data_IF_813307258890
#
_entry.id   IF_813307258890
#
_cell.length_a   1.000
_cell.length_b   1.000
_cell.length_c   1.000
_cell.angle_alpha   90.00
_cell.angle_beta   90.00
_cell.angle_gamma   90.00
#
_symmetry.space_group_name_H-M   'P 1'
#
loop_
_entity.id
_entity.type
_entity.pdbx_description
1 polymer ?
#
# COMPACT_ATOMS: atom_id res chain seq x y z
N UNK A 1 20.71 15.17 1.87
CA UNK A 1 19.94 15.96 0.70
C UNK A 1 18.25 15.22 1.36
N UNK A 2 17.08 16.03 1.73
CA UNK A 2 16.18 15.65 2.66
C UNK A 2 15.29 14.77 1.17
N UNK A 3 14.88 13.44 1.24
CA UNK A 3 14.19 12.76 0.76
C UNK A 3 13.00 13.41 0.54
N UNK A 4 12.67 14.26 -0.09
CA UNK A 4 11.64 15.23 -0.70
C UNK A 4 10.31 13.99 -1.03
N UNK A 5 10.47 12.94 -1.34
CA UNK A 5 9.66 11.88 -1.22
C UNK A 5 8.95 11.12 0.30
N UNK A 6 9.88 11.12 0.93
CA UNK A 6 10.02 10.48 2.68
C UNK A 6 9.31 12.29 3.64
N UNK A 7 9.91 13.40 3.34
CA UNK A 7 9.00 14.18 3.96
C UNK A 7 7.61 14.67 3.32
N UNK A 8 6.99 14.38 1.80
CA UNK A 8 5.73 13.72 1.72
C UNK A 8 4.60 12.94 1.99
N UNK A 9 5.70 11.84 2.28
CA UNK A 9 4.73 10.68 2.93
C UNK A 9 4.44 10.70 4.43
N UNK A 10 5.56 11.62 5.08
CA UNK A 10 5.21 11.68 6.47
C UNK A 10 4.20 13.09 6.86
N UNK A 11 3.81 13.73 5.66
CA UNK A 11 2.77 15.35 5.58
C UNK A 11 1.50 14.50 5.72
N UNK A 12 1.35 12.71 4.99
CA UNK A 12 0.19 12.41 5.34
C UNK A 12 -0.99 11.99 6.45
N UNK A 13 -2.21 12.15 6.50
CA UNK A 13 -2.43 12.03 7.52
C UNK A 13 -3.11 11.21 8.06
N UNK A 14 -3.78 10.50 6.69
CA UNK A 14 -4.42 8.89 7.03
C UNK A 14 -3.75 8.69 5.19
N UNK A 15 -4.01 7.02 5.22
CA UNK A 15 -3.15 6.36 4.60
C UNK A 15 -4.22 6.14 3.20
N UNK A 16 -5.86 6.86 2.50
CA UNK A 16 -6.11 7.61 1.71
C UNK A 16 -5.29 8.44 0.29
N UNK A 17 -5.07 9.36 1.48
CA UNK A 17 -4.08 10.49 0.69
C UNK A 17 -2.83 9.93 0.73
N UNK A 18 -2.35 8.76 0.84
CA UNK A 18 -1.16 7.83 0.24
C UNK A 18 -1.94 7.14 -0.75
N UNK A 19 -2.62 6.39 -0.58
CA UNK A 19 -2.77 5.88 -2.18
C UNK A 19 -3.64 6.56 -3.15
N UNK A 20 -4.11 7.32 -2.78
CA UNK A 20 -4.65 8.83 -3.56
C UNK A 20 -3.21 9.62 -4.62
N UNK A 21 -2.65 9.52 -3.52
CA UNK A 21 -1.34 10.33 -4.20
C UNK A 21 0.04 9.53 -4.88
N UNK A 22 -0.24 7.74 -4.44
CA UNK A 22 0.41 7.00 -5.58
C UNK A 22 -0.48 6.38 -6.88
N UNK A 23 -1.48 7.06 -6.86
CA UNK A 23 -2.61 6.03 -7.80
C UNK A 23 -2.99 5.12 -7.41
N UNK A 24 -3.23 4.69 -6.65
CA UNK A 24 -3.89 3.10 -6.49
C UNK A 24 -5.13 3.09 -5.64
N UNK A 25 -5.56 2.81 -6.52
CA UNK A 25 -7.25 2.38 -5.83
C UNK A 25 -7.41 1.37 -4.89
N UNK A 26 -8.41 1.55 -4.39
CA UNK A 26 -8.34 0.94 -3.30
C UNK A 26 -10.01 1.04 -2.72
N UNK A 27 -10.62 0.15 -2.54
CA UNK A 27 -11.98 -0.19 -1.96
C UNK A 27 -12.15 0.44 -0.38
N UNK A 28 -13.53 1.39 -0.57
CA UNK A 28 -13.23 2.16 0.99
C UNK A 28 -13.61 0.99 2.05
N UNK A 29 -14.64 0.24 1.95
CA UNK A 29 -14.66 -0.92 2.81
C UNK A 29 -13.45 -1.50 2.88
N UNK A 30 -12.91 -2.18 2.33
CA UNK A 30 -11.32 -2.74 2.74
C UNK A 30 -10.34 -1.90 3.51
N UNK A 31 -10.22 -0.70 3.45
CA UNK A 31 -9.03 0.61 4.18
C UNK A 31 -10.12 0.21 5.61
N UNK A 32 -11.38 0.54 5.62
CA UNK A 32 -12.55 0.89 6.94
C UNK A 32 -12.02 -0.50 7.71
N UNK A 33 -11.84 -1.97 7.07
CA UNK A 33 -11.69 -3.09 7.78
C UNK A 33 -9.90 -3.64 8.08
N UNK A 34 -9.13 -2.53 7.68
CA UNK A 34 -8.03 -3.21 7.49
C UNK A 34 -6.83 -1.96 7.53
N UNK A 35 -7.45 -0.91 8.06
CA UNK A 35 -6.40 0.65 8.23
C UNK A 35 -5.24 0.63 8.91
N UNK A 36 -5.48 -0.30 9.89
CA UNK A 36 -4.84 -0.45 11.10
C UNK A 36 -3.02 -1.52 10.30
N UNK A 37 -3.26 -2.84 10.25
CA UNK A 37 -2.32 -3.42 9.57
C UNK A 37 -1.99 -3.04 7.91
N UNK A 38 -2.91 -2.20 7.42
CA UNK A 38 -2.13 -1.53 6.22
C UNK A 38 -0.99 -0.30 6.66
N UNK A 39 -1.35 0.39 7.65
CA UNK A 39 -0.68 1.28 7.97
C UNK A 39 0.79 0.47 8.56
N UNK A 40 1.08 -0.48 9.02
CA UNK A 40 1.59 -1.00 9.56
C UNK A 40 2.73 -1.76 8.51
N UNK A 41 2.12 -2.42 8.09
CA UNK A 41 2.99 -2.90 6.95
C UNK A 41 3.68 -1.77 5.94
N UNK A 42 2.88 -0.95 5.52
CA UNK A 42 3.28 0.28 5.09
C UNK A 42 5.11 1.39 5.37
N UNK A 43 4.99 1.49 7.14
CA UNK A 43 5.74 1.90 7.74
C UNK A 43 6.51 1.15 8.01
N UNK A 44 6.71 -0.12 7.83
CA UNK A 44 7.65 -1.66 7.75
C UNK A 44 8.00 -1.46 6.58
N UNK A 45 7.62 -1.82 5.27
CA UNK A 45 8.53 -1.39 4.10
C UNK A 45 9.25 -0.14 3.99
N UNK A 46 8.79 0.97 4.50
CA UNK A 46 9.66 2.04 4.41
C UNK A 46 11.05 2.18 4.95
N UNK A 47 10.82 1.40 6.30
CA UNK A 47 11.94 1.22 7.49
C UNK A 47 13.02 0.54 6.12
N UNK A 48 12.62 -1.21 5.91
CA UNK A 48 13.26 -2.02 4.98
C UNK A 48 13.91 -1.59 3.75
N UNK A 49 12.74 -0.78 2.76
CA UNK A 49 13.42 -0.22 1.82
C UNK A 49 13.69 0.57 1.44
N UNK A 50 13.43 1.78 2.97
CA UNK A 50 14.29 3.25 2.22
C UNK A 50 14.09 3.88 0.67
N UNK A 51 13.02 4.11 0.75
CA UNK A 51 12.13 4.17 -1.20
C UNK A 51 13.09 5.82 -1.25
N UNK A 52 13.65 6.11 -2.54
CA UNK A 52 14.17 7.33 -2.50
C UNK A 52 13.36 8.19 -3.87
N UNK A 53 12.61 7.64 -4.34
CA UNK A 53 11.56 8.43 -5.10
C UNK A 53 10.49 7.64 -4.98
N UNK A 54 8.99 8.32 -5.93
CA UNK A 54 7.84 7.83 -5.93
C UNK A 54 7.47 6.99 -6.62
N UNK A 55 7.98 6.18 -7.32
CA UNK A 55 8.06 4.31 -8.02
C UNK A 55 8.14 3.56 -7.04
N UNK A 56 9.59 3.58 -6.07
CA UNK A 56 10.18 3.42 -5.11
C UNK A 56 8.45 3.23 -3.85
N UNK A 57 8.51 4.49 -3.28
CA UNK A 57 7.16 4.43 -2.53
C UNK A 57 5.98 4.34 -2.97
N UNK A 58 5.82 4.04 -4.22
CA UNK A 58 4.79 3.51 -4.94
C UNK A 58 4.52 2.14 -4.45
N UNK A 59 5.62 1.24 -5.02
CA UNK A 59 5.67 0.08 -4.85
C UNK A 59 5.68 -0.28 -3.36
N UNK A 60 6.07 -0.07 -2.41
CA UNK A 60 6.33 0.28 -1.28
C UNK A 60 4.86 0.04 -0.57
N UNK A 61 3.97 1.19 -1.06
CA UNK A 61 2.42 1.00 -0.63
C UNK A 61 1.90 0.17 -1.34
N UNK A 62 2.33 -0.44 -2.68
CA UNK A 62 1.26 -1.61 -3.23
C UNK A 62 1.25 -2.80 -3.15
N UNK A 63 2.94 -2.98 -2.64
CA UNK A 63 3.47 -4.41 -1.81
C UNK A 63 2.73 -4.60 -0.35
N UNK A 64 2.80 -3.39 0.41
CA UNK A 64 2.01 -3.59 1.68
C UNK A 64 0.12 -3.83 1.57
N UNK A 65 -0.63 -2.97 0.47
CA UNK A 65 -2.00 -3.09 0.29
C UNK A 65 -2.40 -4.98 -0.17
N UNK A 66 -1.54 -5.19 -1.32
CA UNK A 66 -1.49 -6.40 -2.07
C UNK A 66 -1.49 -7.84 -0.79
N UNK A 67 -0.01 -7.28 0.20
CA UNK A 67 -0.26 -8.46 1.43
C UNK A 67 -1.21 -8.42 2.14
N UNK A 68 -1.73 -7.32 2.33
CA UNK A 68 -2.88 -7.58 3.48
C UNK A 68 -4.22 -8.08 2.67
N UNK A 69 -4.63 -7.85 1.90
CA UNK A 69 -5.52 -8.37 0.59
C UNK A 69 -5.02 -9.93 0.20
N UNK A 70 -4.21 -10.24 -0.08
CA UNK A 70 -3.65 -11.69 0.28
C UNK A 70 -4.10 -12.42 1.13
N UNK A 71 -3.55 -11.87 2.58
CA UNK A 71 -3.66 -12.34 3.68
C UNK A 71 -4.99 -13.00 3.97
N UNK A 72 -5.70 -12.11 3.66
CA UNK A 72 -7.55 -12.56 3.87
C UNK A 72 -8.46 -13.54 2.72
N UNK A 73 -7.73 -14.12 1.53
CA UNK A 73 -7.96 -15.30 0.93
C UNK A 73 -7.81 -16.62 1.32
N UNK A 74 -8.92 -16.92 1.18
CA UNK A 74 -8.64 -18.51 1.87
C UNK A 74 -7.68 -19.60 1.17
N UNK A 75 -7.19 -20.27 1.85
CA UNK A 75 -5.61 -20.70 1.27
C UNK A 75 -6.24 -21.97 0.68
N UNK A 76 -7.21 -22.53 0.94
CA UNK A 76 -7.85 -23.67 0.07
C UNK A 76 -8.90 -23.47 -0.45
N UNK A 77 -8.72 -22.39 -1.50
CA UNK A 77 -9.84 -22.02 -2.69
C UNK A 77 -9.02 -21.17 -3.08
N UNK A 78 -8.95 -21.79 -4.84
CA UNK A 78 -8.09 -20.82 -5.94
C UNK A 78 -8.78 -19.54 -6.59
N UNK A 79 -9.03 -18.30 -5.38
CA UNK A 79 -9.27 -16.99 -5.41
C UNK A 79 -8.37 -16.42 -5.85
N UNK A 80 -8.34 -15.81 -6.69
CA UNK A 80 -7.95 -14.43 -7.28
C UNK A 80 -7.81 -13.22 -6.29
N UNK A 81 -6.47 -12.49 -6.44
CA UNK A 81 -7.03 -11.19 -5.16
C UNK A 81 -7.71 -10.23 -6.18
N UNK A 82 -9.02 -9.86 -5.14
CA UNK A 82 -9.89 -9.04 -5.83
C UNK A 82 -9.39 -7.29 -5.95
N UNK A 83 -8.03 -7.46 -6.89
CA UNK A 83 -6.51 -6.49 -6.43
C UNK A 83 -6.97 -5.39 -6.64
N UNK A 84 -5.88 -4.12 -5.78
CA UNK A 84 -5.98 -2.88 -5.89
C UNK A 84 -6.21 -2.94 -7.90
N UNK A 85 -6.93 -1.79 -7.98
CA UNK A 85 -7.91 -1.43 -9.19
C UNK A 85 -6.56 -1.42 -10.07
N UNK A 86 -5.23 -0.82 -9.48
CA UNK A 86 -4.07 -0.55 -10.87
C UNK A 86 -2.86 -2.35 -10.39
N UNK A 87 -3.30 -3.24 -10.57
CA UNK A 87 -3.05 -4.42 -10.34
C UNK A 87 -2.86 -4.75 -11.99
N UNK A 88 -1.86 -4.62 -12.44
CA UNK A 88 -1.28 -5.13 -13.93
C UNK A 88 -1.06 -6.51 -13.79
N UNK A 89 -1.88 -7.21 -14.63
CA UNK A 89 -0.87 -9.10 -14.47
C UNK A 89 0.27 -8.41 -15.30
N UNK A 90 1.41 -9.12 -14.46
CA UNK A 90 2.61 -8.83 -15.89
C UNK A 90 2.39 -10.02 -16.24
#
# INVERSE_FOLDING_TARGET
>A
MSNDIQAKIASFTSIEEALDYFDIGYASKFINENRIELVKRFNGYLILEKPQDWFAARRALKNAYCKVQRSKLDKHTRQACRGCTTCQRR
#
